data_IF_515249003226
#
_entry.id   IF_515249003226
#
_cell.length_a   1.000
_cell.length_b   1.000
_cell.length_c   1.000
_cell.angle_alpha   90.00
_cell.angle_beta   90.00
_cell.angle_gamma   90.00
#
_symmetry.space_group_name_H-M   'P 1'
#
loop_
_entity.id
_entity.type
_entity.pdbx_description
1 polymer ?
#
# COMPACT_ATOMS: atom_id res chain seq x y z
N UNK A 1 10.55 -17.33 9.10
CA UNK A 1 10.08 -16.88 7.76
C UNK A 1 11.47 -16.51 6.56
N UNK A 2 10.11 -16.98 5.61
CA UNK A 2 10.88 -16.56 3.98
C UNK A 2 10.40 -15.75 3.68
N UNK A 3 11.75 -15.15 3.23
CA UNK A 3 11.59 -14.03 2.14
C UNK A 3 11.92 -14.55 0.59
N UNK A 4 11.05 -14.13 -0.03
CA UNK A 4 10.95 -14.25 -1.61
C UNK A 4 11.67 -12.88 -2.12
N UNK A 5 12.85 -13.06 -2.94
CA UNK A 5 13.25 -12.22 -3.35
C UNK A 5 13.29 -12.50 -5.04
N UNK A 6 12.50 -11.74 -5.89
CA UNK A 6 13.04 -12.18 -7.32
C UNK A 6 14.25 -11.34 -8.23
N UNK A 7 14.59 -12.09 -8.55
CA UNK A 7 15.80 -11.68 -9.23
C UNK A 7 15.72 -11.40 -10.95
N UNK A 8 16.10 -10.72 -11.71
CA UNK A 8 16.44 -10.84 -13.04
C UNK A 8 16.05 -12.25 -13.40
N UNK A 9 16.58 -12.89 -13.05
CA UNK A 9 16.43 -14.49 -14.09
C UNK A 9 14.82 -15.14 -13.49
N UNK A 10 13.98 -14.06 -12.66
CA UNK A 10 12.86 -15.28 -12.73
C UNK A 10 13.01 -16.33 -11.85
N UNK A 11 13.59 -16.14 -11.29
CA UNK A 11 13.94 -16.95 -10.04
C UNK A 11 13.58 -16.49 -8.50
N UNK A 12 12.54 -17.24 -7.77
CA UNK A 12 12.71 -16.81 -6.65
C UNK A 12 13.64 -17.17 -5.49
N UNK A 13 14.55 -16.13 -5.12
CA UNK A 13 15.31 -17.19 -3.77
C UNK A 13 14.85 -17.03 -2.40
N UNK A 14 14.69 -18.22 -1.59
CA UNK A 14 14.10 -18.23 -0.25
C UNK A 14 15.51 -18.54 0.33
N UNK A 15 15.38 -17.27 1.02
CA UNK A 15 16.31 -16.62 2.38
C UNK A 15 16.12 -16.91 3.58
N UNK A 16 16.38 -18.06 4.47
CA UNK A 16 16.32 -17.75 5.69
C UNK A 16 16.80 -17.06 6.59
N UNK A 17 15.96 -16.53 7.30
CA UNK A 17 16.22 -15.08 8.32
C UNK A 17 17.16 -15.12 8.92
N UNK A 18 17.57 -16.19 9.78
CA UNK A 18 19.00 -16.57 10.34
C UNK A 18 20.49 -15.34 10.08
N UNK A 19 20.39 -15.74 8.47
CA UNK A 19 21.71 -15.12 7.89
C UNK A 19 21.59 -13.99 7.86
N UNK A 20 20.38 -12.91 7.34
CA UNK A 20 20.04 -11.77 6.36
C UNK A 20 20.33 -10.14 7.13
N UNK A 21 20.95 -10.64 8.57
CA UNK A 21 21.51 -9.33 9.42
C UNK A 21 22.77 -8.68 8.69
N UNK A 22 23.51 -9.16 8.07
CA UNK A 22 24.57 -9.05 7.31
C UNK A 22 24.62 -8.76 6.01
N UNK A 23 23.70 -9.58 5.30
CA UNK A 23 24.07 -9.37 3.87
C UNK A 23 23.79 -8.22 3.51
N UNK A 24 24.91 -7.30 2.73
CA UNK A 24 24.82 -6.29 2.31
C UNK A 24 24.09 -6.38 0.74
N UNK A 25 22.79 -5.69 1.15
CA UNK A 25 21.86 -5.83 -0.45
C UNK A 25 22.70 -5.17 -1.68
N UNK A 26 23.00 -5.53 -2.39
CA UNK A 26 23.79 -5.08 -3.88
C UNK A 26 22.77 -3.79 -4.53
N UNK A 27 21.43 -3.98 -4.67
CA UNK A 27 20.36 -2.93 -5.43
C UNK A 27 20.81 -1.89 -4.71
N UNK A 28 20.14 -1.06 -5.57
CA UNK A 28 19.97 0.50 -5.42
C UNK A 28 18.11 1.06 -5.36
N UNK A 29 17.65 -0.14 -5.73
CA UNK A 29 15.96 0.24 -5.78
C UNK A 29 15.39 -0.90 -5.44
N UNK A 30 14.23 -1.10 -4.12
CA UNK A 30 13.63 -1.77 -3.64
C UNK A 30 11.76 -1.83 -3.87
N UNK A 31 11.37 -2.97 -4.01
CA UNK A 31 10.03 -2.84 -4.36
C UNK A 31 9.57 -3.49 -2.86
N UNK A 32 8.80 -2.80 -2.21
CA UNK A 32 8.22 -4.04 -0.81
C UNK A 32 6.54 -4.13 -0.87
N UNK A 33 6.46 -4.88 -1.10
CA UNK A 33 4.63 -4.99 -1.75
C UNK A 33 3.89 -5.06 -0.41
N UNK A 34 2.82 -4.75 0.29
CA UNK A 34 2.23 -4.42 1.19
C UNK A 34 0.73 -5.31 1.21
N UNK A 35 0.03 -6.11 1.78
CA UNK A 35 -1.32 -6.04 1.88
C UNK A 35 -1.68 -5.11 2.65
N UNK A 36 -2.82 -4.42 1.92
CA UNK A 36 -3.41 -3.13 2.33
C UNK A 36 -4.12 -3.95 3.66
N UNK A 37 -4.14 -2.48 4.78
CA UNK A 37 -4.84 -2.82 5.95
C UNK A 37 -4.40 -3.83 6.83
N UNK A 38 -3.17 -4.39 6.64
CA UNK A 38 -2.43 -5.81 7.34
C UNK A 38 -2.24 -5.00 8.76
N UNK A 39 -2.35 -5.47 9.81
CA UNK A 39 -2.36 -5.03 11.44
C UNK A 39 -0.74 -5.32 11.56
N UNK A 40 -0.06 -6.01 10.66
CA UNK A 40 1.14 -6.64 10.88
C UNK A 40 2.23 -5.32 10.19
N UNK A 41 1.25 -4.28 9.20
CA UNK A 41 2.10 -3.55 8.25
C UNK A 41 3.27 -3.05 9.37
N UNK A 42 2.93 -2.29 10.52
CA UNK A 42 3.43 -1.38 10.93
C UNK A 42 4.73 -2.10 11.28
N UNK A 43 4.59 -3.22 12.03
CA UNK A 43 6.25 -3.96 12.40
C UNK A 43 6.93 -4.10 11.50
N UNK A 44 6.03 -4.47 10.35
CA UNK A 44 6.85 -4.88 8.97
C UNK A 44 7.61 -4.23 8.31
N UNK A 45 7.17 -3.14 8.11
CA UNK A 45 7.32 -1.53 7.78
C UNK A 45 8.92 -0.90 8.15
N UNK A 46 8.57 -0.84 9.62
CA UNK A 46 9.65 -0.44 10.16
C UNK A 46 11.08 -1.42 10.50
N UNK A 47 10.75 -2.89 10.56
CA UNK A 47 12.19 -4.00 10.26
C UNK A 47 12.27 -3.53 9.00
N UNK A 48 11.59 -3.74 7.87
CA UNK A 48 12.01 -3.89 6.42
C UNK A 48 13.03 -2.38 6.18
N UNK A 49 12.06 -0.69 6.47
CA UNK A 49 12.88 -0.02 6.58
C UNK A 49 14.27 -0.03 6.73
N UNK A 50 14.39 -0.12 8.43
CA UNK A 50 15.32 -0.21 9.72
C UNK A 50 16.81 -0.45 8.65
N UNK A 51 16.10 -2.21 7.80
CA UNK A 51 17.60 -2.86 7.33
C UNK A 51 17.96 -2.22 6.27
N UNK A 52 16.81 -1.60 5.10
CA UNK A 52 17.27 -1.16 4.18
C UNK A 52 17.97 0.29 4.18
N UNK A 53 17.60 0.56 5.13
CA UNK A 53 17.93 2.34 5.19
C UNK A 53 17.96 3.28 4.09
N UNK A 54 16.35 3.23 3.56
CA UNK A 54 16.91 4.21 2.60
C UNK A 54 16.96 5.73 2.28
N UNK A 55 17.39 6.25 1.62
CA UNK A 55 17.41 7.54 1.51
C UNK A 55 16.54 8.19 0.91
N UNK A 56 15.33 7.46 -0.14
CA UNK A 56 14.90 7.89 -1.29
C UNK A 56 13.29 6.84 -0.35
N UNK A 57 12.23 6.97 0.29
CA UNK A 57 11.22 6.54 0.05
C UNK A 57 9.98 7.23 -1.03
N UNK A 58 9.35 6.23 -2.14
CA UNK A 58 8.67 6.55 -2.21
C UNK A 58 7.54 5.52 -2.38
N UNK A 59 5.83 6.33 -2.26
CA UNK A 59 4.93 5.12 -1.66
C UNK A 59 3.69 5.73 -3.13
N UNK A 60 2.61 4.42 -3.04
CA UNK A 60 1.24 4.52 -3.62
C UNK A 60 0.48 5.16 -2.67
N UNK A 61 0.71 6.40 -3.18
CA UNK A 61 -0.06 7.30 -2.28
C UNK A 61 -0.15 8.84 -3.82
N UNK A 62 -1.25 9.18 -3.95
CA UNK A 62 -1.14 10.39 -4.54
C UNK A 62 -1.21 11.81 -3.90
N UNK A 63 -0.43 12.58 -4.99
CA UNK A 63 -0.33 14.17 -4.19
C UNK A 63 -1.81 14.69 -3.39
N UNK A 64 -2.08 14.16 -4.47
CA UNK A 64 -3.85 15.12 -3.97
C UNK A 64 -4.63 14.38 -3.06
N UNK A 65 -4.53 13.01 -3.06
CA UNK A 65 -5.48 12.30 -2.11
C UNK A 65 -4.84 12.19 -0.42
N UNK A 66 -3.53 12.92 -0.90
CA UNK A 66 -3.22 13.05 0.35
C UNK A 66 -3.21 14.03 1.12
N UNK A 67 -2.98 15.73 0.22
CA UNK A 67 -3.66 16.81 0.38
C UNK A 67 -5.06 16.83 1.08
N UNK A 68 -6.11 16.05 0.44
CA UNK A 68 -7.46 15.79 0.63
C UNK A 68 -7.69 15.29 2.36
N UNK A 69 -7.27 14.35 2.71
CA UNK A 69 -7.26 13.50 4.16
C UNK A 69 -6.81 14.35 5.36
N UNK A 70 -5.03 15.23 4.43
CA UNK A 70 -4.91 16.40 5.73
C UNK A 70 -6.03 17.36 5.86
N UNK A 71 -6.70 17.90 4.77
CA UNK A 71 -7.48 18.74 4.76
C UNK A 71 -8.49 18.60 5.48
N UNK A 72 -9.36 17.49 5.01
CA UNK A 72 -11.03 17.02 5.07
C UNK A 72 -10.92 15.77 5.69
N UNK A 73 -10.13 14.84 5.75
CA UNK A 73 -10.10 13.45 6.46
C UNK A 73 -10.60 13.51 7.60
N UNK A 74 -10.33 15.02 8.78
CA UNK A 74 -10.97 14.54 9.83
C UNK A 74 -12.27 15.40 9.99
N UNK A 75 -12.60 15.72 9.00
CA UNK A 75 -14.42 16.01 9.29
C UNK A 75 -14.85 15.12 8.53
N UNK A 76 -14.53 14.33 7.50
CA UNK A 76 -15.44 13.12 7.12
C UNK A 76 -15.21 11.88 7.82
N UNK A 77 -14.07 12.09 8.63
CA UNK A 77 -14.06 10.51 9.83
C UNK A 77 -15.13 10.75 10.98
N UNK A 78 -15.29 12.25 11.07
CA UNK A 78 -16.58 12.30 12.31
C UNK A 78 -18.07 12.68 11.77
N UNK A 79 -18.25 12.35 10.05
CA UNK A 79 -19.18 12.28 9.35
C UNK A 79 -19.27 10.54 9.73
N UNK A 80 -18.56 9.76 8.97
CA UNK A 80 -18.64 8.12 9.39
C UNK A 80 -19.10 7.47 10.76
N UNK A 81 -18.74 8.29 11.89
CA UNK A 81 -18.52 8.09 13.02
C UNK A 81 -20.33 8.40 13.60
N UNK A 82 -20.93 9.96 13.22
CA UNK A 82 -21.83 10.72 13.22
C UNK A 82 -22.91 9.15 12.92
N UNK A 83 -23.03 9.28 11.44
CA UNK A 83 -23.54 8.06 10.89
C UNK A 83 -23.84 6.71 11.72
N UNK A 84 -22.26 6.40 11.65
CA UNK A 84 -22.41 4.78 12.81
C UNK A 84 -23.32 5.24 13.80
N UNK A 85 -23.26 5.47 15.06
CA UNK A 85 -24.07 6.24 16.04
C UNK A 85 -25.20 6.48 16.21
N UNK A 86 -25.62 7.01 14.57
CA UNK A 86 -27.60 6.80 14.57
C UNK A 86 -28.04 5.41 14.50
N UNK A 87 -26.86 4.97 13.53
CA UNK A 87 -27.73 3.49 12.81
C UNK A 87 -27.30 2.17 14.16
N UNK A 88 -26.49 3.28 15.22
CA UNK A 88 -26.19 1.96 16.67
C UNK A 88 -27.49 2.25 17.42
N UNK A 89 -28.25 3.60 17.46
CA UNK A 89 -29.35 3.88 17.66
C UNK A 89 -30.99 3.15 17.43
N UNK A 90 -30.28 2.48 15.97
CA UNK A 90 -31.30 2.15 15.59
C UNK A 90 -31.24 0.50 15.47
N UNK A 91 -30.18 -0.15 16.43
CA UNK A 91 -30.47 -1.19 16.15
C UNK A 91 -29.32 -2.15 15.51
N UNK A 92 -28.68 -1.51 14.72
CA UNK A 92 -27.37 -2.00 13.76
C UNK A 92 -26.19 -1.76 14.41
N UNK A 93 -25.11 -3.23 14.39
CA UNK A 93 -24.07 -3.53 14.52
C UNK A 93 -23.12 -2.53 13.95
N UNK A 94 -22.63 -1.77 13.86
CA UNK A 94 -21.39 -0.85 13.53
C UNK A 94 -20.24 -1.37 13.79
N UNK A 95 -19.66 -2.74 13.03
CA UNK A 95 -17.94 -3.47 13.46
C UNK A 95 -16.90 -2.11 12.50
N UNK A 96 -15.95 -2.08 13.22
CA UNK A 96 -14.96 -1.31 13.20
C UNK A 96 -14.18 -1.74 11.43
N UNK A 97 -14.55 -2.86 11.40
CA UNK A 97 -13.86 -4.23 10.38
C UNK A 97 -14.60 -4.01 9.02
N UNK A 98 -15.99 -3.58 9.32
CA UNK A 98 -16.92 -3.40 7.98
C UNK A 98 -17.11 -1.85 7.61
N UNK A 99 -16.27 -0.89 8.17
CA UNK A 99 -15.72 0.49 8.17
C UNK A 99 -14.57 0.55 7.70
N UNK A 100 -13.63 0.02 7.99
CA UNK A 100 -12.24 0.12 7.13
C UNK A 100 -11.70 0.49 6.05
N UNK A 101 -12.74 0.09 4.84
CA UNK A 101 -12.60 0.67 3.71
C UNK A 101 -13.08 2.00 3.55
N UNK A 102 -13.97 2.89 4.17
CA UNK A 102 -14.54 3.99 4.35
C UNK A 102 -13.32 4.66 5.37
N UNK A 103 -12.76 4.56 6.30
CA UNK A 103 -12.26 5.28 6.67
C UNK A 103 -10.76 5.36 6.27
N UNK A 104 -10.40 4.52 5.14
CA UNK A 104 -9.37 3.98 3.91
C UNK A 104 -9.21 5.92 3.19
N UNK A 105 -10.36 6.50 2.79
CA UNK A 105 -10.39 6.87 1.82
C UNK A 105 -10.00 8.09 2.71
N UNK A 106 -10.49 8.71 3.97
CA UNK A 106 -10.19 9.79 4.72
C UNK A 106 -9.03 9.72 5.84
N UNK A 107 -8.63 8.84 6.45
CA UNK A 107 -7.65 8.61 7.33
C UNK A 107 -6.18 8.77 5.98
N UNK A 108 -5.64 9.60 7.22
CA UNK A 108 -3.81 9.08 6.61
C UNK A 108 -3.17 7.80 6.57
N UNK A 109 -2.96 7.12 5.31
CA UNK A 109 -2.29 5.95 5.78
C UNK A 109 -0.92 5.74 6.27
N UNK A 110 -1.07 4.83 7.08
CA UNK A 110 0.13 4.36 8.35
C UNK A 110 1.16 3.88 7.68
N UNK A 111 1.37 3.57 6.72
CA UNK A 111 2.85 3.49 5.71
C UNK A 111 3.31 4.46 5.35
N UNK A 112 2.95 5.63 5.16
CA UNK A 112 2.52 7.78 5.14
C UNK A 112 2.89 7.53 6.14
N UNK A 113 2.99 7.53 7.44
CA UNK A 113 3.68 7.77 8.71
C UNK A 113 4.24 7.42 9.17
N UNK A 114 4.60 5.98 9.09
CA UNK A 114 5.69 5.30 9.25
C UNK A 114 6.82 5.98 8.49
N UNK A 115 7.13 5.82 7.08
CA UNK A 115 7.97 6.34 6.60
C UNK A 115 8.08 7.53 6.69
N UNK A 116 7.44 8.81 7.06
CA UNK A 116 7.41 10.31 7.27
C UNK A 116 8.04 9.85 8.49
N UNK A 117 8.03 9.84 9.60
CA UNK A 117 8.64 9.28 10.71
C UNK A 117 10.16 8.66 10.56
N UNK A 118 10.02 7.79 9.86
CA UNK A 118 11.62 7.52 9.54
C UNK A 118 12.55 8.23 8.81
N UNK A 119 12.07 9.32 7.88
CA UNK A 119 12.68 10.13 6.93
C UNK A 119 12.43 11.51 8.31
N UNK A 120 11.85 11.51 8.84
CA UNK A 120 11.94 13.12 9.73
C UNK A 120 13.42 12.64 10.61
N UNK A 121 13.42 11.47 10.56
CA UNK A 121 14.66 11.06 11.97
C UNK A 121 15.74 11.15 11.37
N UNK A 122 15.96 10.64 9.68
CA UNK A 122 17.31 10.59 8.87
C UNK A 122 17.75 11.33 8.52
N UNK A 123 16.90 12.28 8.06
CA UNK A 123 16.94 13.01 6.72
C UNK A 123 16.73 12.78 5.30
N UNK A 124 15.92 11.53 5.04
CA UNK A 124 15.75 10.78 3.98
C UNK A 124 14.47 11.58 3.49
N UNK A 125 13.98 11.63 1.70
CA UNK A 125 13.01 12.11 1.70
C UNK A 125 11.88 10.97 1.32
N UNK A 126 10.74 11.51 1.31
CA UNK A 126 9.48 10.92 1.12
C UNK A 126 8.58 11.31 0.01
N UNK A 127 8.03 10.34 -1.32
CA UNK A 127 7.44 11.07 -2.68
C UNK A 127 6.06 10.84 -2.73
N UNK A 128 5.14 10.29 -2.06
CA UNK A 128 3.51 10.14 -2.85
C UNK A 128 4.06 10.67 -4.96
N UNK A 129 4.19 8.88 -5.01
CA UNK A 129 4.07 9.22 -6.56
C UNK A 129 3.02 8.28 -7.33
N UNK A 130 2.32 7.99 -6.31
CA UNK A 130 0.63 8.09 -7.45
C UNK A 130 0.10 9.15 -8.32
N UNK A 131 -0.87 8.70 -9.28
CA UNK A 131 -1.54 9.28 -9.90
C UNK A 131 -2.75 9.82 -9.63
N UNK A 132 -2.81 11.16 -9.34
CA UNK A 132 -3.63 12.22 -8.72
C UNK A 132 -5.57 11.73 -9.41
N UNK A 133 -5.41 11.52 -10.85
CA UNK A 133 -6.71 11.27 -10.72
C UNK A 133 -7.63 10.63 -10.83
N UNK A 134 -7.43 9.12 -9.89
CA UNK A 134 -7.87 8.06 -9.84
C UNK A 134 -8.32 8.74 -8.57
N UNK A 135 -7.62 9.24 -7.34
CA UNK A 135 -7.72 9.77 -6.37
C UNK A 135 -8.89 11.22 -6.34
N UNK A 136 -8.52 11.92 -7.14
CA UNK A 136 -9.47 12.68 -7.33
C UNK A 136 -11.24 12.09 -7.74
N UNK A 137 -11.20 11.57 -8.98
CA UNK A 137 -12.41 10.24 -9.05
C UNK A 137 -13.24 9.78 -8.46
N UNK A 138 -12.64 9.22 -7.26
CA UNK A 138 -12.89 8.44 -6.24
C UNK A 138 -13.52 9.78 -4.99
N UNK A 139 -12.67 10.33 -5.00
CA UNK A 139 -12.83 11.35 -3.76
C UNK A 139 -13.97 12.76 -3.94
N UNK A 140 -14.17 12.95 -5.03
CA UNK A 140 -15.00 13.72 -5.49
C UNK A 140 -16.48 12.83 -5.58
N UNK A 141 -16.89 11.69 -5.04
CA UNK A 141 -17.94 10.99 -4.63
C UNK A 141 -17.56 10.43 -3.00
N UNK A 142 -17.32 11.37 -2.79
CA UNK A 142 -17.10 10.78 -1.02
C UNK A 142 -18.07 11.22 -0.38
N UNK A 143 -19.19 12.17 -0.33
CA UNK A 143 -20.52 12.25 0.51
C UNK A 143 -21.25 11.68 -0.12
N UNK A 144 -21.03 10.51 -1.63
CA UNK A 144 -22.38 9.97 -1.49
C UNK A 144 -21.83 8.15 -0.78
N UNK A 145 -20.57 8.08 -1.38
CA UNK A 145 -19.57 6.90 -0.43
C UNK A 145 -20.08 6.95 1.50
N UNK A 146 -19.94 8.36 1.63
CA UNK A 146 -20.54 8.37 3.09
C UNK A 146 -22.05 9.17 3.82
N UNK A 147 -22.82 8.04 2.56
CA UNK A 147 -24.07 8.72 2.49
C UNK A 147 -24.41 7.54 4.12
N UNK A 148 -26.03 7.80 4.70
CA UNK A 148 -26.49 6.58 5.38
C UNK A 148 -26.84 5.98 4.55
N UNK A 149 -27.54 5.72 3.56
CA UNK A 149 -28.07 4.52 2.56
C UNK A 149 -27.16 3.92 2.46
N UNK A 150 -25.60 4.26 2.23
CA UNK A 150 -24.71 3.60 1.61
C UNK A 150 -23.79 2.99 2.90
N UNK A 151 -23.60 3.31 4.30
CA UNK A 151 -22.79 2.51 4.78
C UNK A 151 -24.08 1.68 5.98
N UNK A 152 -25.29 2.07 5.71
CA UNK A 152 -26.53 0.88 6.31
C UNK A 152 -26.51 -0.05 4.94
N UNK A 153 -26.59 0.33 4.16
CA UNK A 153 -26.56 -1.40 2.96
C UNK A 153 -25.04 -2.28 3.17
N UNK A 154 -23.83 -1.45 3.24
CA UNK A 154 -22.75 -2.06 3.10
C UNK A 154 -22.58 -2.92 4.54
N UNK A 155 -23.12 -2.14 5.28
CA UNK A 155 -23.31 -3.03 6.69
C UNK A 155 -24.13 -4.20 6.65
N UNK A 156 -25.08 -4.26 5.60
CA UNK A 156 -26.06 -5.76 5.65
C UNK A 156 -25.24 -6.60 4.19
N UNK A 157 -24.68 -5.94 3.84
CA UNK A 157 -24.10 -7.23 2.41
C UNK A 157 -22.84 -7.58 3.17
N UNK A 158 -21.91 -6.90 3.93
CA UNK A 158 -20.82 -7.31 4.66
C UNK A 158 -20.70 -8.86 5.93
N UNK A 159 -21.87 -8.87 6.35
CA UNK A 159 -22.37 -10.16 7.19
C UNK A 159 -22.15 -11.35 6.42
N UNK A 160 -22.20 -11.50 5.07
CA UNK A 160 -21.83 -12.45 3.87
C UNK A 160 -20.78 -12.71 3.84
N UNK A 161 -19.57 -11.96 3.95
CA UNK A 161 -18.21 -11.94 4.05
C UNK A 161 -17.17 -12.09 4.79
N UNK A 162 -17.25 -13.06 5.66
CA UNK A 162 -15.41 -12.81 6.84
C UNK A 162 -14.47 -13.06 6.33
N UNK A 163 -13.51 -12.58 6.00
CA UNK A 163 -12.02 -12.76 5.86
C UNK A 163 -11.50 -11.67 5.04
N UNK A 164 -10.21 -11.43 5.07
CA UNK A 164 -9.17 -10.84 4.22
C UNK A 164 -9.18 -11.50 3.05
N UNK A 165 -9.65 -11.40 1.96
CA UNK A 165 -9.61 -11.81 0.44
C UNK A 165 -8.41 -11.44 -0.33
N UNK A 166 -7.80 -10.59 0.33
CA UNK A 166 -6.52 -9.73 -0.03
C UNK A 166 -5.52 -10.56 0.47
N UNK A 167 -5.68 -11.15 1.42
CA UNK A 167 -4.66 -12.12 2.68
C UNK A 167 -4.28 -13.13 1.34
N UNK A 168 -5.50 -13.89 1.84
CA UNK A 168 -5.70 -14.91 1.04
C UNK A 168 -4.76 -15.56 -0.85
N UNK A 169 -5.65 -13.83 -1.60
CA UNK A 169 -4.89 -14.22 -3.01
C UNK A 169 -3.46 -13.85 -2.52
N UNK A 170 -2.79 -13.11 -1.87
CA UNK A 170 -1.22 -12.84 -1.84
C UNK A 170 -0.96 -14.02 -1.46
N UNK A 171 -1.19 -15.18 -0.33
CA UNK A 171 -0.57 -16.01 -0.11
C UNK A 171 -0.73 -17.03 -1.35
N UNK A 172 -1.82 -17.43 -2.34
CA UNK A 172 -2.22 -18.06 -2.83
C UNK A 172 -0.99 -17.73 -4.18
N UNK A 173 -0.92 -16.15 -4.40
CA UNK A 173 0.39 -15.66 -5.30
C UNK A 173 1.93 -16.27 -4.78
N UNK A 174 2.18 -15.91 -3.76
CA UNK A 174 3.76 -15.77 -3.52
C UNK A 174 3.94 -16.83 -2.58
N UNK A 175 3.19 -17.91 -2.53
CA UNK A 175 3.48 -19.32 -1.61
C UNK A 175 2.84 -20.67 -2.41
N UNK A 176 1.79 -20.40 -3.25
CA UNK A 176 1.39 -21.35 -3.94
C UNK A 176 1.80 -21.25 -5.24
N UNK A 177 2.07 -20.28 -5.59
CA UNK A 177 2.58 -19.93 -7.32
C UNK A 177 1.43 -19.50 -8.08
N UNK A 178 -0.03 -19.33 -7.92
CA UNK A 178 -0.78 -19.31 -8.58
C UNK A 178 -0.87 -17.68 -8.96
N UNK A 179 -0.99 -18.01 -10.38
CA UNK A 179 -0.27 -16.61 -11.27
C UNK A 179 -1.59 -15.87 -11.47
N UNK A 180 -2.93 -16.58 -12.03
CA UNK A 180 -4.05 -16.32 -12.50
C UNK A 180 -4.95 -14.72 -12.08
N UNK A 181 -4.46 -14.22 -11.47
CA UNK A 181 -5.11 -12.85 -10.60
C UNK A 181 -4.73 -11.89 -11.78
N UNK A 182 -6.13 -11.27 -12.24
CA UNK A 182 -6.08 -10.13 -12.97
C UNK A 182 -5.79 -8.60 -12.29
N UNK A 183 -4.94 -8.22 -14.01
CA UNK A 183 -4.02 -7.22 -13.42
C UNK A 183 -5.03 -5.97 -14.59
N UNK A 184 -5.88 -4.83 -13.36
CA UNK A 184 -6.70 -3.82 -14.19
C UNK A 184 -5.92 -3.03 -14.91
N UNK A 185 -6.27 -2.44 -16.36
CA UNK A 185 -6.08 -1.15 -17.08
C UNK A 185 -5.37 -0.45 -16.10
N UNK A 186 -6.72 -0.35 -15.18
CA UNK A 186 -6.44 0.75 -14.02
C UNK A 186 -5.31 0.97 -14.07
N UNK A 187 -4.58 -0.72 -12.52
CA UNK A 187 -2.97 -0.54 -12.67
C UNK A 187 -2.35 -0.67 -13.17
N UNK A 188 -2.42 -0.78 -14.50
CA UNK A 188 -1.23 -0.60 -15.38
C UNK A 188 -1.29 0.74 -15.98
N UNK A 189 -2.20 1.52 -15.98
CA UNK A 189 -1.99 3.26 -15.84
C UNK A 189 -1.46 3.88 -14.72
N UNK A 190 -1.67 3.50 -13.38
CA UNK A 190 -0.90 3.44 -12.11
C UNK A 190 0.65 3.26 -11.89
N UNK A 191 0.77 2.20 -12.76
CA UNK A 191 2.19 1.71 -12.65
C UNK A 191 2.91 2.50 -14.03
N UNK A 192 2.58 2.51 -15.05
CA UNK A 192 3.24 3.11 -15.78
C UNK A 192 3.66 5.15 -15.20
N UNK A 193 2.56 5.44 -14.84
CA UNK A 193 2.70 6.92 -13.94
C UNK A 193 3.82 6.64 -12.68
N UNK A 194 3.74 5.69 -11.79
CA UNK A 194 4.35 5.80 -11.00
C UNK A 194 6.01 5.27 -11.16
N UNK A 195 6.44 4.20 -12.37
CA UNK A 195 7.32 4.35 -12.86
C UNK A 195 8.10 5.33 -13.60
N UNK A 196 7.59 6.14 -14.11
CA UNK A 196 7.80 7.14 -14.97
C UNK A 196 8.39 8.44 -13.84
N UNK A 197 7.68 8.60 -12.79
CA UNK A 197 7.91 9.41 -11.65
C UNK A 197 9.12 9.10 -10.94
N UNK A 198 8.92 8.05 -10.30
CA UNK A 198 10.32 6.76 -10.12
C UNK A 198 11.76 6.98 -10.64
N UNK A 199 11.48 6.88 -11.78
CA UNK A 199 12.34 6.96 -12.77
C UNK A 199 12.78 8.34 -13.07
N UNK A 200 12.43 9.79 -13.10
CA UNK A 200 12.68 11.08 -12.90
C UNK A 200 13.51 11.75 -11.38
N UNK A 201 12.88 10.76 -10.41
CA UNK A 201 13.44 11.18 -8.96
C UNK A 201 14.77 10.21 -9.23
N UNK A 202 15.21 8.81 -9.90
CA UNK A 202 16.29 8.45 -9.58
C UNK A 202 17.17 9.06 -10.33
N UNK A 203 17.03 9.36 -11.49
CA UNK A 203 17.59 10.52 -12.72
C UNK A 203 18.53 11.71 -11.45
N UNK A 204 17.49 12.44 -11.06
CA UNK A 204 17.84 13.74 -10.54
C UNK A 204 18.98 12.94 -8.81
N UNK A 205 18.36 11.77 -8.07
CA UNK A 205 19.08 11.05 -7.18
C UNK A 205 19.79 10.04 -7.38
N UNK A 206 20.85 9.93 -8.44
CA UNK A 206 21.07 8.78 -8.70
C UNK A 206 22.08 8.08 -7.81
N UNK A 207 22.93 8.76 -6.68
CA UNK A 207 23.51 8.08 -6.26
C UNK A 207 22.59 7.13 -4.66
N UNK A 208 21.52 7.49 -4.18
CA UNK A 208 20.26 7.43 -3.54
C UNK A 208 19.82 5.70 -3.84
N UNK A 209 19.39 5.31 -2.40
CA UNK A 209 19.00 4.59 -2.38
C UNK A 209 17.48 4.61 -2.41
N UNK A 210 16.70 3.59 -2.96
CA UNK A 210 15.66 4.06 -2.90
C UNK A 210 14.34 2.59 -2.57
N UNK A 211 13.62 3.02 -1.97
CA UNK A 211 12.22 2.21 -1.57
C UNK A 211 11.00 2.56 -2.12
N UNK A 212 10.16 1.58 -2.96
CA UNK A 212 9.28 2.03 -3.32
C UNK A 212 8.02 0.88 -2.24
N UNK A 213 7.12 1.52 -1.33
CA UNK A 213 6.28 0.84 -1.09
C UNK A 213 4.75 0.74 -1.53
N UNK A 214 4.26 -0.31 -2.04
CA UNK A 214 2.82 -0.15 -3.06
C UNK A 214 2.34 -1.37 -2.43
N UNK A 215 0.76 -1.55 -3.02
CA UNK A 215 0.10 -2.99 -2.78
C UNK A 215 1.16 -3.92 -3.69
N UNK A 216 0.85 -5.46 -2.50
CA UNK A 216 1.73 -6.25 -3.43
C UNK A 216 1.55 -6.90 -4.50
N UNK A 217 0.49 -6.32 -5.20
CA UNK A 217 0.06 -6.80 -6.93
C UNK A 217 0.68 -5.95 -7.57
N UNK A 218 1.56 -4.89 -7.08
CA UNK A 218 2.47 -3.95 -8.17
C UNK A 218 3.63 -4.22 -8.50
N UNK A 219 4.32 -5.96 -7.10
CA UNK A 219 5.38 -6.52 -7.23
C UNK A 219 5.01 -7.90 -8.75
N UNK A 220 3.68 -8.10 -9.22
CA UNK A 220 3.78 -8.84 -10.30
C UNK A 220 4.46 -8.02 -11.64
N UNK A 221 4.41 -6.60 -11.64
CA UNK A 221 4.65 -6.44 -12.88
C UNK A 221 4.75 -6.71 -14.35
N UNK A 222 3.32 -7.03 -14.67
CA UNK A 222 2.79 -7.89 -16.00
C UNK A 222 3.71 -7.34 -17.23
N UNK A 223 3.75 -6.01 -17.05
CA UNK A 223 4.70 -5.36 -18.31
C UNK A 223 6.15 -5.22 -18.02
N UNK A 224 6.97 -5.69 -16.97
CA UNK A 224 8.16 -5.45 -16.72
C UNK A 224 8.51 -3.52 -16.65
N UNK A 225 7.68 -3.08 -16.30
CA UNK A 225 7.77 -1.39 -16.43
C UNK A 225 8.86 -1.29 -15.38
N UNK A 226 9.22 -2.02 -13.60
CA UNK A 226 10.10 -1.20 -13.11
C UNK A 226 11.11 -1.97 -13.23
N UNK A 227 11.22 -3.08 -14.44
CA UNK A 227 12.39 -4.07 -14.50
C UNK A 227 14.17 -3.03 -15.21
N UNK A 228 13.98 -2.01 -15.55
CA UNK A 228 14.48 -0.21 -15.78
C UNK A 228 15.81 -0.50 -14.33
N UNK A 229 14.86 -0.64 -13.28
CA UNK A 229 15.76 0.22 -12.47
C UNK A 229 16.29 -1.29 -11.28
N UNK A 230 15.99 -2.33 -12.54
CA UNK A 230 16.36 -3.45 -11.52
C UNK A 230 15.91 -3.93 -9.74
N UNK A 231 14.74 -4.00 -9.56
CA UNK A 231 14.13 -3.96 -8.18
C UNK A 231 14.48 -5.41 -7.93
N UNK A 232 14.97 -5.32 -6.52
CA UNK A 232 14.78 -6.09 -5.47
C UNK A 232 13.48 -6.10 -5.20
N UNK A 233 12.27 -7.21 -5.46
CA UNK A 233 11.11 -7.18 -4.68
C UNK A 233 10.99 -8.29 -3.57
N UNK A 234 10.68 -7.61 -2.65
CA UNK A 234 9.88 -8.15 -1.85
C UNK A 234 8.90 -8.25 -0.87
N UNK A 235 8.38 -9.86 -0.47
CA UNK A 235 6.69 -9.66 0.22
C UNK A 235 7.04 -10.06 1.64
N UNK A 236 6.73 -9.27 2.28
CA UNK A 236 7.18 -9.45 3.83
C UNK A 236 6.24 -10.40 4.73
N UNK A 237 5.46 -11.26 4.17
CA UNK A 237 4.26 -11.69 5.07
C UNK A 237 4.51 -13.22 4.92
N UNK A 238 5.62 -13.34 6.04
CA UNK A 238 5.91 -15.14 5.83
C UNK A 238 5.34 -15.83 7.28
#
# INVERSE_FOLDING_TARGET
MNIFLETHLGSCINLSMAHAADQFFPGKFFMLGIIHRDRRNDRLLEEWIGKLKPEVITLELSPYGLAFRRSLGEVYRRKIDDICDGLRLEGHTCLSSELEDLYSYVEIPREYEIAGDYCRRTNACLYPVDMDLFSFMKLREIDELISWENIRKNLSEKERSRGSTEEVLAGLYFRSGVTAFSYSEEMVLRDRFMCHGIGLLMKRLCDKRFLHIAGWLHLKDPLNLYTQFQPVKIFPYD
#
